data_IF_479089982501
#
_entry.id   IF_479089982501
#
_cell.length_a   1.000
_cell.length_b   1.000
_cell.length_c   1.000
_cell.angle_alpha   90.00
_cell.angle_beta   90.00
_cell.angle_gamma   90.00
#
_symmetry.space_group_name_H-M   'P 1'
#
loop_
_entity.id
_entity.type
_entity.pdbx_description
1 polymer ?
#
# COMPACT_ATOMS: atom_id res chain seq x y z
N UNK A 1 -15.98 -10.60 -16.83
CA UNK A 1 -14.73 -11.13 -17.05
C UNK A 1 -14.01 -10.00 -18.03
N UNK A 2 -14.38 -9.15 -18.18
CA UNK A 2 -13.40 -7.52 -19.45
C UNK A 2 -13.21 -6.75 -17.88
N UNK A 3 -13.99 -6.69 -16.43
CA UNK A 3 -14.09 -6.11 -15.17
C UNK A 3 -12.46 -6.66 -14.94
N UNK A 4 -12.47 -7.75 -15.09
CA UNK A 4 -11.17 -8.77 -13.92
C UNK A 4 -9.87 -8.48 -14.70
N UNK A 5 -9.76 -8.47 -16.18
CA UNK A 5 -8.68 -8.08 -16.76
C UNK A 5 -8.07 -7.12 -16.55
N UNK A 6 -9.24 -5.61 -16.73
CA UNK A 6 -8.94 -4.20 -16.79
C UNK A 6 -8.15 -4.26 -15.02
N UNK A 7 -8.79 -5.07 -14.42
CA UNK A 7 -8.29 -4.44 -13.05
C UNK A 7 -7.11 -5.63 -12.47
N UNK A 8 -7.12 -6.14 -13.24
CA UNK A 8 -5.50 -7.09 -13.53
C UNK A 8 -4.82 -6.24 -14.17
N UNK A 9 -4.81 -5.83 -15.17
CA UNK A 9 -3.59 -5.26 -15.55
C UNK A 9 -3.35 -3.68 -15.17
N UNK A 10 -4.97 -2.84 -15.31
CA UNK A 10 -4.47 -1.64 -15.15
C UNK A 10 -4.85 -1.09 -13.32
N UNK A 11 -5.36 -1.80 -12.60
CA UNK A 11 -5.37 -2.38 -11.25
C UNK A 11 -3.82 -2.03 -10.71
N UNK A 12 -2.94 -2.75 -11.17
CA UNK A 12 -1.49 -3.32 -10.54
C UNK A 12 -1.27 -1.99 -11.09
N UNK A 13 -1.29 -1.07 -12.06
CA UNK A 13 -0.40 -0.17 -12.74
C UNK A 13 -0.75 1.25 -12.00
N UNK A 14 -2.21 1.32 -11.66
CA UNK A 14 -2.75 2.58 -10.58
C UNK A 14 -2.03 2.13 -9.07
N UNK A 15 -2.25 0.87 -8.90
CA UNK A 15 -1.43 0.46 -7.38
C UNK A 15 0.12 0.89 -7.33
N UNK A 16 0.63 0.05 -8.39
CA UNK A 16 1.70 1.11 -8.63
C UNK A 16 2.40 2.58 -8.55
N UNK A 17 1.56 3.55 -9.01
CA UNK A 17 1.22 4.68 -9.40
C UNK A 17 1.01 5.21 -7.53
N UNK A 18 -0.08 5.29 -7.04
CA UNK A 18 -0.21 4.94 -5.62
C UNK A 18 0.84 5.13 -4.70
N UNK A 19 1.35 3.57 -4.81
CA UNK A 19 2.44 2.79 -3.56
C UNK A 19 3.94 4.64 -4.11
N UNK A 20 4.53 4.66 -5.05
CA UNK A 20 4.82 5.43 -5.29
C UNK A 20 4.50 6.90 -4.72
N UNK A 21 3.36 7.44 -5.02
CA UNK A 21 3.18 8.87 -4.17
C UNK A 21 3.38 8.92 -2.76
N UNK A 22 2.60 7.70 -1.83
CA UNK A 22 3.04 7.19 -0.67
C UNK A 22 4.42 7.39 -0.31
N UNK A 23 5.08 6.64 -1.23
CA UNK A 23 6.95 7.15 -0.81
C UNK A 23 7.25 8.43 -0.50
N UNK A 24 6.96 9.01 -1.96
CA UNK A 24 7.15 10.54 -1.87
C UNK A 24 6.85 11.57 -0.99
N UNK A 25 5.42 11.38 -0.86
CA UNK A 25 5.00 11.87 0.87
C UNK A 25 5.79 11.69 2.09
N UNK A 26 5.97 10.23 1.96
CA UNK A 26 6.37 9.67 3.50
C UNK A 26 7.89 10.58 3.47
N UNK A 27 8.76 10.61 2.03
CA UNK A 27 10.20 11.39 1.84
C UNK A 27 9.91 12.53 2.65
N UNK A 28 9.04 13.39 2.14
CA UNK A 28 8.25 14.93 2.62
C UNK A 28 8.22 14.78 4.03
N UNK A 29 7.61 14.00 4.37
CA UNK A 29 7.76 13.69 6.15
C UNK A 29 8.94 13.86 6.67
N UNK A 30 9.97 12.87 6.04
CA UNK A 30 11.00 13.24 6.62
C UNK A 30 12.29 14.36 6.55
N UNK A 31 11.57 14.79 5.39
CA UNK A 31 12.62 16.10 4.80
C UNK A 31 12.15 17.64 6.00
N UNK A 32 10.96 17.45 5.78
CA UNK A 32 10.49 19.07 6.53
C UNK A 32 10.04 18.36 7.53
N UNK A 33 9.22 17.40 8.58
CA UNK A 33 8.98 17.15 9.70
C UNK A 33 10.04 15.85 11.32
N UNK A 34 11.06 16.93 11.58
CA UNK A 34 12.05 16.37 12.63
C UNK A 34 11.82 15.56 13.53
N UNK A 35 10.40 15.69 14.31
CA UNK A 35 10.32 14.77 15.25
C UNK A 35 9.13 13.42 15.08
N UNK A 36 8.44 13.95 14.02
CA UNK A 36 7.25 13.07 13.46
C UNK A 36 7.75 11.94 12.78
N UNK A 37 9.30 12.39 11.74
CA UNK A 37 10.35 10.99 10.84
C UNK A 37 10.55 9.86 10.90
N UNK A 38 10.91 9.59 12.67
CA UNK A 38 11.10 8.69 13.24
C UNK A 38 9.78 8.03 13.99
N UNK A 39 8.82 8.09 14.27
CA UNK A 39 7.36 7.21 14.13
C UNK A 39 6.87 6.91 13.04
N UNK A 40 7.27 8.26 12.33
CA UNK A 40 6.60 7.54 10.42
C UNK A 40 7.28 6.51 9.88
N UNK A 41 8.93 6.90 9.94
CA UNK A 41 9.82 5.54 9.86
C UNK A 41 9.27 4.22 10.10
N UNK A 42 9.11 3.99 11.59
CA UNK A 42 8.68 2.82 12.62
C UNK A 42 7.61 2.15 11.71
N UNK A 43 6.32 3.04 11.96
CA UNK A 43 4.83 2.83 11.17
C UNK A 43 5.14 2.59 9.88
N UNK A 44 5.98 3.15 9.19
CA UNK A 44 5.83 2.54 7.50
C UNK A 44 6.21 0.57 7.31
N UNK A 45 7.02 0.94 8.24
CA UNK A 45 8.05 -0.77 8.40
C UNK A 45 6.71 -1.70 8.60
N UNK A 46 5.99 -1.14 10.04
CA UNK A 46 5.03 -2.20 10.76
C UNK A 46 4.27 -2.39 9.65
N UNK A 47 3.58 -1.34 8.55
CA UNK A 47 1.93 -1.23 7.86
C UNK A 47 2.98 -2.39 7.07
N UNK A 48 4.30 -2.28 5.95
CA UNK A 48 5.10 -3.41 5.12
C UNK A 48 4.66 -4.85 5.76
N UNK A 49 5.46 -4.95 6.65
CA UNK A 49 5.31 -6.14 7.15
C UNK A 49 3.98 -6.97 7.74
N UNK A 50 3.12 -6.35 7.93
CA UNK A 50 1.40 -6.51 8.24
C UNK A 50 0.97 -6.73 6.86
N UNK A 51 1.23 -5.93 6.04
CA UNK A 51 0.53 -5.83 4.86
C UNK A 51 1.05 -7.27 4.21
N UNK A 52 2.27 -7.51 4.03
CA UNK A 52 2.97 -8.90 3.24
C UNK A 52 2.61 -10.26 4.08
N UNK A 53 2.23 -10.32 5.56
CA UNK A 53 2.15 -11.31 6.06
C UNK A 53 0.87 -11.56 5.66
N UNK A 54 -0.15 -10.87 5.92
CA UNK A 54 -1.86 -10.96 5.95
C UNK A 54 -1.46 -11.24 4.75
N UNK A 55 -1.34 -10.58 3.42
CA UNK A 55 -1.03 -11.04 2.06
C UNK A 55 -0.30 -12.84 1.89
N UNK A 56 0.07 -13.09 2.32
CA UNK A 56 1.16 -14.32 2.56
C UNK A 56 0.21 -15.20 3.40
N UNK A 57 -0.27 -14.82 4.19
CA UNK A 57 -1.40 -15.95 4.83
C UNK A 57 -2.79 -16.10 3.94
N UNK A 58 -3.28 -14.95 3.34
CA UNK A 58 -4.15 -15.12 2.44
C UNK A 58 -4.22 -15.84 1.11
N UNK A 59 -3.26 -15.90 0.43
CA UNK A 59 -1.94 -17.11 -0.58
C UNK A 59 -2.42 -18.21 0.25
N UNK A 60 -1.65 -18.48 1.34
CA UNK A 60 -1.77 -19.90 1.89
C UNK A 60 -2.75 -20.53 1.97
N UNK A 61 -4.14 -19.75 2.37
CA UNK A 61 -5.11 -20.19 2.71
C UNK A 61 -6.12 -20.54 1.12
N UNK A 62 -5.26 -20.33 -0.12
CA UNK A 62 -6.19 -20.32 -1.30
C UNK A 62 -7.24 -19.30 -1.83
N UNK A 63 -6.94 -17.82 -0.95
CA UNK A 63 -7.26 -16.78 -1.20
C UNK A 63 -6.97 -16.50 -2.85
N UNK A 64 -7.58 -15.82 -3.25
CA UNK A 64 -7.68 -15.70 -5.00
C UNK A 64 -6.85 -14.03 -4.65
N UNK A 65 -5.58 -14.24 -5.91
CA UNK A 65 -4.85 -13.25 -5.74
C UNK A 65 -5.61 -11.62 -6.28
N UNK A 66 -6.59 -11.81 -7.23
CA UNK A 66 -7.22 -10.54 -7.05
C UNK A 66 -7.79 -9.83 -5.70
N UNK A 67 -7.97 -10.37 -4.81
CA UNK A 67 -8.59 -10.09 -3.58
C UNK A 67 -7.88 -9.52 -2.95
N UNK A 68 -6.55 -10.03 -2.83
CA UNK A 68 -5.07 -10.35 -1.90
C UNK A 68 -4.94 -8.69 -2.49
N UNK A 69 -4.98 -7.96 -4.10
CA UNK A 69 -4.65 -7.05 -4.64
C UNK A 69 -5.45 -6.01 -4.16
N UNK A 70 -7.21 -6.51 -3.82
CA UNK A 70 -8.22 -5.11 -3.54
C UNK A 70 -7.46 -4.51 -2.27
N UNK A 71 -7.53 -5.37 -0.98
CA UNK A 71 -6.65 -5.23 -0.06
C UNK A 71 -5.43 -4.85 0.03
N UNK A 72 -4.22 -4.75 -0.50
CA UNK A 72 -3.52 -4.04 -0.70
C UNK A 72 -3.66 -2.46 -1.23
N UNK A 73 -4.52 -2.64 -1.97
CA UNK A 73 -4.89 -1.17 -2.66
C UNK A 73 -5.90 -0.10 -1.77
N UNK A 74 -6.56 -0.94 -0.76
CA UNK A 74 -7.35 -0.30 0.14
C UNK A 74 -5.91 0.19 1.23
N UNK A 75 -4.90 -0.24 1.46
CA UNK A 75 -3.94 -0.37 2.44
C UNK A 75 -3.15 0.91 1.65
N UNK A 76 -2.84 1.06 0.50
CA UNK A 76 -2.02 2.02 0.00
C UNK A 76 -3.23 3.30 -0.36
N UNK A 77 -4.50 3.50 -0.48
CA UNK A 77 -5.24 4.50 -0.16
C UNK A 77 -5.53 4.75 1.08
N UNK A 78 -5.04 4.57 1.96
CA UNK A 78 -5.51 4.92 3.70
C UNK A 78 -4.28 5.62 3.90
N UNK A 79 -3.02 4.77 3.00
CA UNK A 79 -1.70 5.65 3.93
C UNK A 79 -1.88 7.12 3.14
N UNK A 80 -2.14 7.51 1.38
CA UNK A 80 -2.38 8.34 0.80
C UNK A 80 -3.30 9.61 1.28
N UNK A 81 -4.21 9.12 1.40
CA UNK A 81 -5.45 9.66 2.44
C UNK A 81 -4.72 10.82 3.77
N UNK A 82 -3.96 9.53 4.68
CA UNK A 82 -2.82 9.82 5.83
C UNK A 82 -2.45 10.83 5.80
N UNK A 83 -1.27 10.55 4.25
CA UNK A 83 0.12 11.26 4.13
C UNK A 83 -0.74 12.79 3.49
N UNK A 84 -1.51 12.78 2.89
CA UNK A 84 -1.90 14.05 2.03
C UNK A 84 -2.87 15.11 2.88
N UNK A 85 -3.61 14.45 4.10
CA UNK A 85 -4.02 15.62 4.97
C UNK A 85 -2.70 16.15 5.92
#
# INVERSE_FOLDING_TARGET
>A
MVDFWHEMVFGQSELNWKAQRVIALRFNKFAFDFFDARTEAYKMVDEKVLAFSDAAMKLASGTFPHVVMADLRMVVDQNLERLSA
#
